data_IF_627055978979
#
_entry.id   IF_627055978979
#
_cell.length_a   1.000
_cell.length_b   1.000
_cell.length_c   1.000
_cell.angle_alpha   90.00
_cell.angle_beta   90.00
_cell.angle_gamma   90.00
#
_symmetry.space_group_name_H-M   'P 1'
#
loop_
_entity.id
_entity.type
_entity.pdbx_description
1 polymer ?
#
# COMPACT_ATOMS: atom_id res chain seq x y z
N UNK A 1 -49.42 -78.66 75.80
CA UNK A 1 -48.52 -79.09 76.45
C UNK A 1 -47.18 -78.34 75.28
N UNK A 2 -47.07 -77.47 75.16
CA UNK A 2 -45.52 -77.05 74.23
C UNK A 2 -44.35 -77.18 74.63
N UNK A 3 -43.57 -77.91 74.03
CA UNK A 3 -42.53 -78.26 74.21
C UNK A 3 -41.53 -77.08 73.69
N UNK A 4 -40.61 -76.43 74.85
CA UNK A 4 -39.78 -74.62 75.39
C UNK A 4 -38.43 -75.97 74.44
N UNK A 5 -37.93 -75.52 72.81
CA UNK A 5 -37.07 -76.13 72.72
C UNK A 5 -36.23 -74.90 72.50
N UNK A 6 -35.05 -75.04 73.79
CA UNK A 6 -34.35 -74.05 74.02
C UNK A 6 -32.72 -73.66 73.41
N UNK A 7 -32.75 -73.48 72.09
CA UNK A 7 -31.33 -73.58 71.31
C UNK A 7 -30.17 -72.34 72.27
N UNK A 8 -29.26 -73.23 73.08
CA UNK A 8 -28.23 -72.77 73.63
C UNK A 8 -26.95 -72.51 72.73
N UNK A 9 -26.83 -70.90 72.17
CA UNK A 9 -25.47 -71.05 70.98
C UNK A 9 -24.45 -71.07 72.07
N UNK A 10 -23.71 -71.79 71.64
CA UNK A 10 -22.70 -71.20 72.46
C UNK A 10 -21.41 -70.26 72.10
N UNK A 11 -21.06 -69.51 73.11
CA UNK A 11 -20.27 -68.40 72.40
C UNK A 11 -18.74 -68.41 71.44
N UNK A 12 -18.69 -70.01 71.44
CA UNK A 12 -17.43 -70.27 70.89
C UNK A 12 -17.91 -70.63 69.55
N UNK A 13 -18.90 -70.30 68.91
CA UNK A 13 -19.58 -70.85 67.62
C UNK A 13 -19.63 -69.44 67.09
N UNK A 14 -19.74 -68.58 67.64
CA UNK A 14 -20.03 -66.99 66.99
C UNK A 14 -18.73 -66.28 66.11
N UNK A 15 -18.42 -66.60 65.10
CA UNK A 15 -17.76 -65.69 64.21
C UNK A 15 -18.37 -64.38 64.55
N UNK A 16 -17.11 -63.51 65.32
CA UNK A 16 -17.57 -62.12 64.92
C UNK A 16 -17.30 -61.45 63.71
N UNK A 17 -18.44 -61.95 62.76
CA UNK A 17 -19.39 -60.85 62.05
C UNK A 17 -19.85 -60.05 62.05
N UNK A 18 -19.43 -58.58 62.35
CA UNK A 18 -20.91 -57.81 62.11
C UNK A 18 -22.31 -58.06 61.63
N UNK A 19 -23.72 -58.39 62.19
CA UNK A 19 -24.62 -58.49 62.21
C UNK A 19 -25.32 -57.16 61.70
N UNK A 20 -25.38 -57.40 60.22
CA UNK A 20 -25.50 -56.05 59.39
C UNK A 20 -26.99 -56.19 59.30
N UNK A 21 -27.54 -54.90 59.92
CA UNK A 21 -29.14 -54.92 59.80
C UNK A 21 -29.32 -54.77 58.10
N UNK A 22 -30.85 -54.83 58.23
CA UNK A 22 -31.49 -54.91 56.94
C UNK A 22 -30.91 -53.38 56.64
N UNK A 23 -31.78 -52.20 57.56
CA UNK A 23 -31.92 -50.89 57.31
C UNK A 23 -30.93 -50.47 57.32
N UNK A 24 -29.27 -51.03 57.83
CA UNK A 24 -28.25 -50.04 57.21
C UNK A 24 -27.71 -50.69 55.71
N UNK A 25 -28.01 -51.71 55.38
CA UNK A 25 -27.93 -52.00 53.74
C UNK A 25 -29.00 -51.53 52.87
N UNK A 26 -30.07 -51.09 53.42
CA UNK A 26 -31.04 -49.99 52.56
C UNK A 26 -30.27 -48.53 52.89
N UNK A 27 -30.33 -48.37 53.49
CA UNK A 27 -29.51 -46.85 53.81
C UNK A 27 -28.19 -46.70 52.95
N UNK A 28 -27.21 -47.93 52.85
CA UNK A 28 -26.11 -47.97 51.68
C UNK A 28 -26.77 -48.21 50.41
N UNK A 29 -27.71 -48.29 50.41
CA UNK A 29 -28.00 -48.51 48.95
C UNK A 29 -28.95 -47.60 48.25
N UNK A 30 -29.70 -47.13 48.81
CA UNK A 30 -30.15 -45.33 48.75
C UNK A 30 -29.18 -43.86 48.90
N UNK A 31 -28.52 -44.42 49.28
CA UNK A 31 -26.69 -43.46 49.90
C UNK A 31 -25.91 -44.19 48.34
N UNK A 32 -25.86 -45.32 47.51
CA UNK A 32 -25.39 -45.02 46.37
C UNK A 32 -25.90 -44.66 45.20
N UNK A 33 -27.42 -44.95 45.29
CA UNK A 33 -28.53 -44.33 44.03
C UNK A 33 -28.12 -42.74 44.43
N UNK A 34 -28.44 -42.15 44.87
CA UNK A 34 -28.19 -41.01 45.50
C UNK A 34 -27.20 -40.36 44.75
N UNK A 35 -25.92 -40.72 45.16
CA UNK A 35 -24.71 -40.28 44.98
C UNK A 35 -23.98 -40.86 43.38
N UNK A 36 -25.21 -41.66 42.48
CA UNK A 36 -24.78 -42.36 41.23
C UNK A 36 -25.67 -40.92 40.35
N UNK A 37 -26.77 -40.39 40.77
CA UNK A 37 -27.70 -39.64 40.64
C UNK A 37 -27.09 -38.44 40.44
N UNK A 38 -26.62 -37.70 41.83
CA UNK A 38 -25.56 -36.76 42.06
C UNK A 38 -24.47 -36.45 41.21
N UNK A 39 -23.95 -37.64 40.95
CA UNK A 39 -22.46 -37.54 39.72
C UNK A 39 -22.84 -37.44 38.80
N UNK A 40 -24.01 -38.25 37.66
CA UNK A 40 -24.41 -37.80 36.74
C UNK A 40 -25.12 -36.62 36.39
N UNK A 41 -25.44 -35.89 37.23
CA UNK A 41 -26.31 -34.68 37.35
C UNK A 41 -25.00 -33.41 37.29
N UNK A 42 -23.98 -33.93 37.65
CA UNK A 42 -22.44 -33.14 37.84
C UNK A 42 -21.74 -33.14 36.56
N UNK A 43 -21.50 -34.12 35.64
CA UNK A 43 -21.44 -34.33 34.67
C UNK A 43 -21.61 -33.89 33.76
N UNK A 44 -23.00 -33.83 33.64
CA UNK A 44 -24.30 -33.43 32.62
C UNK A 44 -24.14 -31.62 32.91
N UNK A 45 -23.87 -30.92 34.04
CA UNK A 45 -24.33 -29.68 34.16
C UNK A 45 -22.25 -29.36 33.63
N UNK A 46 -21.45 -30.30 33.83
CA UNK A 46 -19.60 -29.25 33.51
C UNK A 46 -19.63 -29.49 32.12
N UNK A 47 -20.05 -30.55 31.27
CA UNK A 47 -20.67 -30.87 29.65
C UNK A 47 -21.58 -29.29 29.60
N UNK A 48 -22.56 -29.08 29.85
CA UNK A 48 -22.83 -27.99 29.83
C UNK A 48 -22.29 -26.50 29.69
N UNK A 49 -21.73 -26.72 30.55
CA UNK A 49 -20.97 -25.06 30.82
C UNK A 49 -19.82 -25.35 30.44
N UNK A 50 -18.98 -26.07 29.41
CA UNK A 50 -18.10 -26.37 28.83
C UNK A 50 -18.40 -26.13 27.06
N UNK A 51 -19.28 -26.96 27.01
CA UNK A 51 -19.89 -26.28 25.47
C UNK A 51 -20.70 -25.02 25.68
N UNK A 52 -20.78 -23.80 26.62
CA UNK A 52 -21.12 -22.61 26.41
C UNK A 52 -19.69 -21.86 26.22
N UNK A 53 -19.04 -21.98 27.45
CA UNK A 53 -17.83 -21.74 27.64
C UNK A 53 -16.71 -21.95 26.15
N UNK A 54 -17.07 -23.03 25.45
CA UNK A 54 -16.32 -23.22 23.84
C UNK A 54 -17.05 -22.10 22.38
N UNK A 55 -18.42 -22.48 22.67
CA UNK A 55 -19.34 -21.32 22.02
C UNK A 55 -18.92 -19.88 22.26
N UNK A 56 -18.75 -19.52 23.69
CA UNK A 56 -17.92 -17.91 23.88
C UNK A 56 -16.82 -18.04 23.32
N UNK A 57 -16.09 -18.50 23.25
CA UNK A 57 -14.57 -18.74 22.88
C UNK A 57 -14.44 -18.30 21.56
N UNK A 58 -15.35 -19.14 20.99
CA UNK A 58 -15.18 -19.05 19.40
C UNK A 58 -16.05 -17.93 18.93
N UNK A 59 -17.20 -17.63 19.59
CA UNK A 59 -17.90 -16.30 19.31
C UNK A 59 -16.78 -15.23 19.05
N UNK A 60 -16.37 -15.19 20.21
CA UNK A 60 -15.30 -13.99 21.09
C UNK A 60 -13.84 -13.84 19.97
N UNK A 61 -13.19 -15.00 19.72
CA UNK A 61 -12.52 -15.70 18.47
C UNK A 61 -12.98 -15.09 17.06
N UNK A 62 -14.15 -15.33 17.00
CA UNK A 62 -15.11 -14.22 15.05
C UNK A 62 -15.23 -13.22 15.30
N UNK A 63 -15.64 -12.24 16.79
CA UNK A 63 -15.53 -11.45 16.54
C UNK A 63 -14.46 -10.55 16.99
N UNK A 64 -13.25 -11.10 17.01
CA UNK A 64 -11.69 -10.50 17.22
C UNK A 64 -11.64 -10.45 15.67
N UNK A 65 -11.40 -11.51 14.96
CA UNK A 65 -11.02 -11.91 13.50
C UNK A 65 -11.52 -10.45 12.71
N UNK A 66 -13.28 -10.51 12.77
CA UNK A 66 -14.00 -9.35 11.88
C UNK A 66 -13.11 -8.35 11.97
N UNK A 67 -12.88 -7.82 13.54
CA UNK A 67 -12.42 -6.44 13.71
C UNK A 67 -11.20 -6.35 13.25
N UNK A 68 -10.05 -7.45 13.66
CA UNK A 68 -8.87 -7.09 13.20
C UNK A 68 -8.77 -7.10 11.95
N UNK A 69 -9.85 -7.77 10.82
CA UNK A 69 -9.94 -8.13 9.53
C UNK A 69 -10.17 -6.69 8.99
N UNK A 70 -11.15 -6.09 9.56
CA UNK A 70 -12.16 -4.84 9.01
C UNK A 70 -10.73 -3.57 9.48
N UNK A 71 -10.28 -3.72 10.39
CA UNK A 71 -9.19 -2.45 10.92
C UNK A 71 -8.28 -2.26 10.19
N UNK A 72 -7.34 -3.99 9.62
CA UNK A 72 -6.40 -3.98 8.87
C UNK A 72 -6.84 -3.53 7.40
N UNK A 73 -8.16 -3.87 6.64
CA UNK A 73 -8.28 -3.27 5.51
C UNK A 73 -8.83 -2.06 5.29
N UNK A 74 -8.87 -0.95 6.30
CA UNK A 74 -8.59 0.63 6.67
C UNK A 74 -7.65 0.92 6.29
N UNK A 75 -6.56 0.52 7.32
CA UNK A 75 -4.93 0.52 7.38
C UNK A 75 -4.68 0.37 6.48
N UNK A 76 -5.09 -0.33 5.75
CA UNK A 76 -4.20 -0.41 4.00
C UNK A 76 -4.89 0.49 3.33
N UNK A 77 -6.16 0.79 3.14
CA UNK A 77 -7.12 2.10 2.21
C UNK A 77 -5.94 2.90 2.57
N UNK A 78 -6.01 3.42 3.98
CA UNK A 78 -5.31 4.77 4.26
C UNK A 78 -3.30 4.89 3.59
N UNK A 79 -2.93 3.80 3.60
CA UNK A 79 -1.43 3.54 3.25
C UNK A 79 -1.23 4.35 1.73
N UNK A 80 -2.56 3.23 1.47
CA UNK A 80 -2.44 3.30 -0.23
C UNK A 80 -2.97 4.88 -0.75
N UNK A 81 -4.37 5.51 0.07
CA UNK A 81 -4.25 6.82 0.03
C UNK A 81 -2.86 8.02 0.29
N UNK A 82 -2.59 7.78 1.49
CA UNK A 82 -1.22 8.23 1.50
C UNK A 82 -0.23 8.61 0.78
N UNK A 83 0.20 7.29 0.36
CA UNK A 83 1.22 7.03 -0.84
C UNK A 83 0.30 7.61 -2.14
N UNK A 84 -0.63 7.81 -3.01
CA UNK A 84 -1.00 8.45 -3.99
C UNK A 84 -1.00 10.18 -3.52
N UNK A 85 -1.42 10.31 -2.83
CA UNK A 85 -1.16 12.00 -2.13
C UNK A 85 0.82 12.10 -2.35
N UNK A 86 1.17 11.43 -1.81
CA UNK A 86 2.60 11.92 -1.54
C UNK A 86 3.37 12.17 -3.01
N UNK A 87 2.68 11.27 -3.91
CA UNK A 87 3.38 10.97 -5.03
C UNK A 87 2.91 11.92 -6.38
N UNK A 88 1.36 12.47 -5.92
CA UNK A 88 0.96 13.54 -6.31
C UNK A 88 1.87 15.09 -5.77
N UNK A 89 1.95 14.89 -4.89
CA UNK A 89 3.01 16.03 -4.10
C UNK A 89 4.33 16.04 -4.75
N UNK A 90 4.81 14.98 -4.67
CA UNK A 90 6.64 15.34 -5.67
C UNK A 90 6.15 15.24 -7.09
N UNK A 91 5.09 14.96 -7.71
CA UNK A 91 5.21 15.05 -9.02
C UNK A 91 4.40 16.82 -9.55
N UNK A 92 3.84 17.82 -8.50
CA UNK A 92 3.99 18.86 -8.36
C UNK A 92 4.97 19.59 -8.46
N UNK A 93 5.56 19.36 -6.70
CA UNK A 93 6.76 19.67 -6.65
C UNK A 93 7.90 19.84 -7.37
N UNK A 94 8.24 18.81 -8.07
CA UNK A 94 9.05 18.70 -9.39
C UNK A 94 8.68 19.46 -10.49
N UNK A 95 7.48 19.38 -10.77
CA UNK A 95 6.90 20.30 -12.24
C UNK A 95 7.00 21.45 -11.93
N UNK A 96 6.96 22.22 -10.59
CA UNK A 96 6.84 23.39 -10.25
C UNK A 96 8.19 23.84 -10.17
N UNK A 97 9.37 22.92 -9.68
CA UNK A 97 10.33 23.32 -9.37
C UNK A 97 11.01 23.28 -11.25
N UNK A 98 10.76 22.41 -11.65
CA UNK A 98 11.41 22.30 -12.97
C UNK A 98 10.73 23.52 -13.72
N UNK A 99 9.58 23.77 -13.39
CA UNK A 99 8.89 25.45 -14.08
C UNK A 99 9.98 26.65 -14.06
N UNK A 100 10.39 26.68 -12.50
CA UNK A 100 10.78 27.78 -11.53
C UNK A 100 12.38 28.03 -12.04
N UNK A 101 12.76 26.73 -12.40
CA UNK A 101 14.21 26.72 -13.08
C UNK A 101 14.46 26.67 -14.37
N UNK A 102 13.15 27.00 -15.11
CA UNK A 102 13.21 27.31 -16.63
C UNK A 102 12.77 28.34 -16.79
N UNK A 103 11.76 28.74 -16.22
CA UNK A 103 11.86 30.28 -16.25
C UNK A 103 12.62 31.82 -15.33
N UNK A 104 13.24 31.24 -14.94
CA UNK A 104 14.35 31.82 -14.10
C UNK A 104 16.03 32.11 -15.20
N UNK A 105 15.76 31.26 -16.10
CA UNK A 105 16.70 31.22 -17.33
C UNK A 105 16.77 32.14 -17.96
N UNK A 106 17.95 33.05 -18.64
CA UNK A 106 18.33 34.19 -18.94
C UNK A 106 18.01 33.75 -20.16
N UNK A 107 17.59 35.52 -21.51
CA UNK A 107 17.49 35.44 -22.64
C UNK A 107 18.46 34.60 -23.35
N UNK A 108 19.69 34.57 -23.10
CA UNK A 108 21.18 33.71 -23.85
C UNK A 108 20.43 32.63 -23.48
N UNK A 109 20.96 32.63 -22.15
CA UNK A 109 20.71 30.79 -22.10
C UNK A 109 19.85 30.30 -22.85
N UNK A 110 18.55 30.62 -22.82
CA UNK A 110 17.28 29.91 -23.35
C UNK A 110 17.53 29.89 -25.11
N UNK A 111 18.15 30.91 -25.38
CA UNK A 111 18.88 31.03 -26.80
C UNK A 111 19.86 29.46 -27.23
N UNK A 112 20.61 29.56 -26.62
CA UNK A 112 21.48 28.66 -26.53
C UNK A 112 21.25 27.52 -26.30
N UNK A 113 20.40 26.67 -25.59
CA UNK A 113 19.30 26.19 -25.43
C UNK A 113 18.71 25.31 -26.46
N UNK A 114 17.66 26.17 -27.05
CA UNK A 114 17.06 26.12 -28.27
C UNK A 114 18.18 25.96 -29.77
N UNK A 115 19.35 26.46 -29.96
CA UNK A 115 20.06 26.52 -30.80
C UNK A 115 20.54 24.41 -30.91
N UNK A 116 21.15 24.40 -29.46
CA UNK A 116 21.41 23.29 -29.27
C UNK A 116 20.69 22.27 -29.55
N UNK A 117 19.31 22.09 -29.08
CA UNK A 117 18.17 20.76 -29.31
C UNK A 117 17.88 21.10 -30.67
N UNK A 118 17.83 22.07 -31.83
CA UNK A 118 17.61 22.33 -32.83
C UNK A 118 19.33 21.60 -33.72
N UNK A 119 19.91 21.67 -33.13
CA UNK A 119 21.32 21.03 -33.67
C UNK A 119 21.31 19.53 -33.46
N UNK A 120 20.78 18.95 -32.08
CA UNK A 120 20.29 17.77 -31.60
C UNK A 120 19.87 17.11 -32.65
N UNK A 121 18.47 17.59 -33.26
CA UNK A 121 17.58 17.26 -34.28
C UNK A 121 18.10 16.80 -35.53
N UNK A 122 19.24 17.65 -36.11
CA UNK A 122 20.02 17.56 -37.08
C UNK A 122 20.57 16.32 -37.47
N UNK A 123 20.47 15.41 -38.27
CA UNK A 123 21.58 14.27 -38.56
C UNK A 123 22.34 14.65 -39.48
N UNK A 124 22.74 15.38 -39.93
CA UNK A 124 23.37 15.95 -41.21
C UNK A 124 23.69 17.55 -40.43
N UNK A 125 25.59 17.43 -40.97
CA UNK A 125 25.94 18.74 -41.44
C UNK A 125 25.26 19.28 -43.19
N UNK A 126 23.82 19.87 -42.86
CA UNK A 126 23.09 20.54 -43.91
C UNK A 126 23.57 21.52 -43.46
N UNK A 127 23.29 22.62 -45.22
CA UNK A 127 23.70 24.06 -45.59
C UNK A 127 22.25 24.52 -45.19
N UNK A 128 22.31 25.46 -44.29
CA UNK A 128 21.05 26.16 -43.44
C UNK A 128 21.37 27.30 -42.75
N UNK A 129 20.14 28.20 -42.88
CA UNK A 129 19.89 29.45 -42.58
C UNK A 129 19.43 29.70 -41.49
N UNK A 130 19.86 29.70 -40.08
CA UNK A 130 19.29 30.25 -38.59
C UNK A 130 18.86 31.34 -38.37
N UNK A 131 17.66 31.80 -38.62
CA UNK A 131 17.53 32.74 -38.21
C UNK A 131 16.80 33.39 -36.60
N UNK A 132 17.16 34.38 -36.56
CA UNK A 132 16.91 34.72 -34.96
C UNK A 132 16.99 36.30 -34.71
N UNK A 133 16.19 36.80 -33.64
CA UNK A 133 15.75 37.95 -33.01
C UNK A 133 17.22 38.69 -32.96
N UNK A 134 16.97 40.16 -33.19
CA UNK A 134 18.67 40.71 -33.16
C UNK A 134 18.79 40.42 -31.68
N UNK A 135 18.18 40.43 -30.71
CA UNK A 135 18.31 40.61 -29.33
C UNK A 135 19.49 39.36 -29.04
N UNK A 136 18.86 38.57 -29.26
CA UNK A 136 19.66 37.09 -29.16
C UNK A 136 20.75 36.77 -30.24
N UNK A 137 20.79 37.40 -31.19
CA UNK A 137 21.96 36.82 -32.28
C UNK A 137 23.48 36.76 -31.59
N UNK A 138 23.74 37.76 -30.95
CA UNK A 138 25.14 37.58 -30.15
C UNK A 138 25.70 36.30 -29.16
N UNK A 139 24.47 35.66 -28.62
CA UNK A 139 25.09 34.58 -27.66
C UNK A 139 24.41 33.56 -28.62
N UNK A 140 23.52 33.17 -29.98
CA UNK A 140 23.59 32.21 -30.47
C UNK A 140 25.06 32.34 -31.54
N UNK A 141 25.53 33.47 -31.88
CA UNK A 141 26.50 33.33 -33.10
C UNK A 141 28.03 32.89 -31.89
N UNK A 142 27.88 32.94 -30.55
CA UNK A 142 28.88 32.63 -29.99
C UNK A 142 28.85 31.15 -30.35
N UNK A 143 27.79 30.52 -29.31
CA UNK A 143 27.90 29.14 -29.89
C UNK A 143 27.82 28.23 -31.13
N UNK A 144 27.30 28.81 -32.25
CA UNK A 144 27.22 28.67 -33.74
C UNK A 144 29.04 28.24 -34.26
N UNK A 145 29.54 29.13 -33.21
CA UNK A 145 31.00 29.28 -34.10
C UNK A 145 32.17 28.32 -33.23
N UNK A 146 31.72 27.70 -31.74
CA UNK A 146 32.43 26.80 -30.97
C UNK A 146 31.02 24.87 -31.96
N UNK A 147 30.05 25.14 -32.17
CA UNK A 147 29.65 23.94 -32.54
C UNK A 147 30.19 23.83 -34.58
N UNK A 148 30.12 22.13 -34.29
CA UNK A 148 30.18 21.88 -35.82
C UNK A 148 29.76 22.14 -36.84
N UNK A 149 28.33 23.14 -36.95
CA UNK A 149 27.62 23.69 -37.76
C UNK A 149 28.25 25.04 -37.83
N UNK A 150 29.20 25.75 -37.51
CA UNK A 150 29.77 26.73 -37.70
C UNK A 150 29.99 27.09 -39.81
N UNK A 151 30.59 26.30 -40.30
CA UNK A 151 31.00 26.32 -41.55
C UNK A 151 29.48 26.41 -42.69
N UNK A 152 28.56 25.51 -42.38
CA UNK A 152 27.16 25.06 -42.51
C UNK A 152 26.23 26.04 -42.27
N UNK A 153 25.84 26.62 -41.28
CA UNK A 153 25.02 27.30 -41.00
C UNK A 153 25.08 28.90 -41.11
N UNK A 154 23.97 29.41 -41.89
CA UNK A 154 24.47 30.95 -41.62
C UNK A 154 23.55 32.05 -40.97
N UNK A 155 23.89 32.52 -40.28
CA UNK A 155 23.21 33.06 -39.04
C UNK A 155 22.47 34.32 -39.48
N UNK A 156 21.13 34.58 -40.10
CA UNK A 156 20.51 35.91 -40.08
C UNK A 156 19.64 36.20 -39.11
N UNK A 157 19.71 37.85 -38.74
CA UNK A 157 18.85 38.56 -38.07
C UNK A 157 17.89 38.78 -39.08
N UNK A 158 16.67 38.43 -38.15
CA UNK A 158 15.45 39.17 -38.25
C UNK A 158 14.27 39.41 -37.36
N UNK A 159 13.85 40.73 -37.22
CA UNK A 159 12.70 41.01 -36.13
C UNK A 159 11.68 40.75 -36.34
N UNK A 160 11.45 39.85 -37.47
CA UNK A 160 9.54 39.21 -37.39
C UNK A 160 9.79 38.33 -36.86
N UNK A 161 10.49 37.77 -36.17
CA UNK A 161 10.78 36.50 -35.64
C UNK A 161 10.76 36.99 -33.69
N UNK A 162 10.04 36.30 -33.07
CA UNK A 162 9.88 36.18 -31.76
C UNK A 162 11.42 36.10 -30.86
N UNK A 163 11.59 36.41 -29.89
CA UNK A 163 12.52 36.83 -29.38
C UNK A 163 13.18 35.27 -28.45
N UNK A 164 11.94 34.26 -28.26
CA UNK A 164 12.08 33.31 -27.56
C UNK A 164 12.02 32.54 -28.68
N UNK A 165 12.04 32.52 -29.76
CA UNK A 165 11.69 31.57 -30.96
C UNK A 165 13.62 31.53 -32.13
N UNK A 166 13.55 30.32 -32.80
CA UNK A 166 14.68 30.05 -33.95
C UNK A 166 13.78 29.29 -35.03
N UNK A 167 14.40 30.21 -36.10
CA UNK A 167 13.47 29.44 -37.64
C UNK A 167 14.91 28.81 -38.34
N UNK A 168 15.17 27.54 -38.40
CA UNK A 168 16.17 26.77 -39.74
C UNK A 168 15.29 26.89 -40.48
N UNK A 169 16.18 27.43 -41.73
CA UNK A 169 15.25 26.95 -42.80
C UNK A 169 16.92 26.51 -44.10
N UNK A 170 16.41 25.41 -44.55
CA UNK A 170 17.06 24.58 -45.39
C UNK A 170 16.42 24.80 -47.24
N UNK A 171 17.18 23.85 -47.92
CA UNK A 171 16.33 23.33 -48.96
C UNK A 171 15.30 22.46 -48.98
N UNK A 172 15.16 21.58 -47.81
CA UNK A 172 13.62 20.52 -47.59
C UNK A 172 12.72 21.12 -46.71
N UNK A 173 13.10 22.49 -46.11
CA UNK A 173 11.68 23.32 -45.61
C UNK A 173 12.23 24.05 -44.63
N UNK A 174 11.49 24.60 -43.54
CA UNK A 174 11.91 25.59 -42.73
C UNK A 174 11.08 24.90 -41.54
N UNK A 175 12.06 24.50 -40.62
CA UNK A 175 11.77 23.60 -38.65
C UNK A 175 11.99 25.54 -37.34
N UNK A 176 10.95 25.51 -36.89
CA UNK A 176 10.60 27.02 -36.17
C UNK A 176 10.36 25.64 -34.72
N UNK A 177 11.22 26.37 -34.01
CA UNK A 177 11.13 26.32 -32.27
C UNK A 177 10.78 27.15 -31.41
N UNK A 178 10.52 27.60 -30.49
CA UNK A 178 10.17 28.32 -29.41
C UNK A 178 10.67 27.75 -28.54
N UNK A 179 10.95 28.47 -27.36
CA UNK A 179 11.23 28.20 -25.96
C UNK A 179 10.17 27.73 -25.15
N UNK A 180 8.52 28.09 -25.88
CA UNK A 180 7.64 27.39 -24.72
C UNK A 180 7.17 26.08 -25.39
N UNK A 181 7.63 25.91 -26.36
CA UNK A 181 7.52 24.24 -26.98
C UNK A 181 8.32 23.24 -26.41
N UNK A 182 9.55 23.78 -26.34
CA UNK A 182 10.68 23.32 -25.70
C UNK A 182 10.40 23.04 -24.47
N UNK A 183 9.60 24.00 -23.94
CA UNK A 183 9.32 23.93 -22.16
C UNK A 183 7.96 22.54 -22.14
N UNK A 184 7.86 23.04 -22.60
CA UNK A 184 6.51 22.08 -23.31
C UNK A 184 6.77 20.61 -22.76
N UNK A 185 7.91 20.19 -23.95
CA UNK A 185 8.21 18.83 -24.08
C UNK A 185 9.07 18.30 -23.01
N UNK A 186 9.90 19.18 -21.75
CA UNK A 186 10.82 19.10 -21.34
C UNK A 186 9.89 18.51 -19.88
N UNK A 187 8.73 19.46 -20.02
CA UNK A 187 7.36 19.07 -18.51
C UNK A 187 7.00 18.29 -18.70
N UNK A 188 6.85 17.29 -19.98
CA UNK A 188 6.55 16.12 -20.34
C UNK A 188 5.11 16.57 -20.12
N UNK A 189 4.55 17.74 -20.84
CA UNK A 189 2.89 18.10 -21.02
C UNK A 189 3.18 17.63 -22.64
N UNK A 190 2.42 16.84 -23.35
CA UNK A 190 2.00 16.86 -24.35
C UNK A 190 0.77 18.04 -24.83
N UNK A 191 1.52 18.62 -26.13
CA UNK A 191 1.02 19.41 -27.05
C UNK A 191 -0.94 19.48 -27.64
N UNK A 192 -1.19 20.31 -26.88
CA UNK A 192 -3.05 19.88 -26.87
C UNK A 192 -2.80 20.06 -28.03
N UNK A 193 -3.79 18.97 -28.75
CA UNK A 193 -4.21 18.90 -30.52
C UNK A 193 -5.76 19.75 -30.57
#
# INVERSE_FOLDING_TARGET
>A
MLAKRSIALTAAALLPEPILRREDIADSLLARDILADARQQATQILALEQEKAEHLQQQALAQFWENANAFLGELQVQREALQQQAMTAVEELLSESLRHLLDDTTLAERARALARNLAASQLNEAVATLSVHPEIAEPVAEWLAESRFSEHWKLKRDATIASDSLRLSDANGAFDIAWADLRKGLLGVEPAV
#
